data_IF_260086356733
#
_entry.id   IF_260086356733
#
_cell.length_a   1.000
_cell.length_b   1.000
_cell.length_c   1.000
_cell.angle_alpha   90.00
_cell.angle_beta   90.00
_cell.angle_gamma   90.00
#
_symmetry.space_group_name_H-M   'P 1'
#
loop_
_entity.id
_entity.type
_entity.pdbx_description
1 polymer ?
#
# COMPACT_ATOMS: atom_id res chain seq x y z
N UNK A 1 8.54 7.09 -0.17
CA UNK A 1 9.43 8.29 0.97
C UNK A 1 8.76 8.50 2.46
N UNK A 2 8.85 7.98 3.42
CA UNK A 2 7.86 8.23 4.60
C UNK A 2 7.23 9.47 4.59
N UNK A 3 6.02 9.88 4.13
CA UNK A 3 5.58 10.65 4.42
C UNK A 3 4.23 10.22 5.20
N UNK A 4 4.33 11.10 6.32
CA UNK A 4 3.52 10.76 7.45
C UNK A 4 1.47 11.01 6.53
N UNK A 5 1.20 10.00 6.50
CA UNK A 5 -0.32 10.17 6.01
C UNK A 5 -0.96 10.62 7.40
N UNK A 6 -1.28 12.09 7.61
CA UNK A 6 -2.26 13.08 8.60
C UNK A 6 -2.71 13.86 7.42
N UNK A 7 -4.40 13.95 8.07
CA UNK A 7 -4.83 15.15 7.78
C UNK A 7 -5.43 15.78 9.12
N UNK A 8 -5.34 17.16 8.88
CA UNK A 8 -5.23 18.01 9.75
C UNK A 8 -6.71 18.51 10.41
N UNK A 9 -6.58 19.34 11.32
CA UNK A 9 -8.04 19.56 11.79
C UNK A 9 -8.81 20.81 10.72
N UNK A 10 -8.29 21.60 9.76
CA UNK A 10 -8.61 22.51 8.64
C UNK A 10 -8.83 21.54 7.59
N UNK A 11 -8.06 19.96 7.82
CA UNK A 11 -8.57 19.23 6.38
C UNK A 11 -9.33 18.29 6.19
N UNK A 12 -9.70 17.99 4.99
CA UNK A 12 -11.17 16.80 4.71
C UNK A 12 -10.38 15.91 4.13
N UNK A 13 -10.55 13.95 5.07
CA UNK A 13 -10.41 13.34 3.80
C UNK A 13 -11.45 13.20 3.53
N UNK A 14 -11.99 12.77 1.69
CA UNK A 14 -13.26 11.97 0.83
C UNK A 14 -12.30 10.72 0.21
N UNK A 15 -13.07 10.04 0.60
CA UNK A 15 -12.85 8.71 -0.16
C UNK A 15 -13.94 8.12 -1.13
N UNK A 16 -13.28 7.97 -2.15
CA UNK A 16 -13.84 8.22 -3.41
C UNK A 16 -14.75 6.42 -3.76
N UNK A 17 -16.15 5.98 -3.86
CA UNK A 17 -16.16 4.12 -4.11
C UNK A 17 -16.59 4.67 -5.37
N UNK A 18 -17.16 3.24 -5.91
CA UNK A 18 -17.53 2.68 -7.59
C UNK A 18 -18.87 3.10 -7.79
N UNK A 19 -19.58 3.00 -6.35
CA UNK A 19 -20.89 3.16 -6.70
C UNK A 19 -21.71 4.08 -6.48
N UNK A 20 -20.72 5.68 -6.86
CA UNK A 20 -21.63 7.27 -6.09
C UNK A 20 -21.45 7.30 -5.00
N UNK A 21 -20.83 6.29 -4.13
CA UNK A 21 -20.63 6.47 -2.63
C UNK A 21 -19.63 7.31 -2.25
N UNK A 22 -19.62 8.40 -1.23
CA UNK A 22 -18.59 9.26 -0.98
C UNK A 22 -18.52 9.40 0.30
N UNK A 23 -17.45 8.84 1.41
CA UNK A 23 -17.42 9.45 2.72
C UNK A 23 -16.48 10.36 2.76
N UNK A 24 -16.82 11.69 3.24
CA UNK A 24 -15.71 12.75 3.71
C UNK A 24 -15.53 13.06 5.24
N UNK A 25 -14.59 12.97 5.80
CA UNK A 25 -14.33 12.74 7.18
C UNK A 25 -13.52 14.09 7.23
N UNK A 26 -13.74 15.06 8.32
CA UNK A 26 -12.73 16.31 9.11
C UNK A 26 -11.84 16.28 9.94
N UNK A 27 -10.38 16.36 9.22
CA UNK A 27 -9.94 16.10 10.42
C UNK A 27 -9.77 16.49 11.91
N UNK A 28 -8.88 16.16 12.82
CA UNK A 28 -7.68 15.55 12.67
C UNK A 28 -7.67 14.01 12.84
N UNK A 29 -6.95 13.54 11.88
CA UNK A 29 -6.86 11.50 11.51
C UNK A 29 -5.66 11.80 11.27
N UNK A 30 -5.28 10.34 11.67
CA UNK A 30 -4.51 9.79 11.50
C UNK A 30 -3.55 8.78 10.60
N UNK A 31 -2.95 8.08 10.15
CA UNK A 31 -2.70 6.97 9.31
C UNK A 31 -3.58 5.78 9.38
N UNK A 32 -3.52 4.86 10.88
CA UNK A 32 -4.57 4.18 10.93
C UNK A 32 -6.06 4.54 11.18
N UNK A 33 -6.44 5.60 11.54
CA UNK A 33 -7.53 5.95 11.30
C UNK A 33 -8.04 6.13 9.79
N UNK A 34 -7.26 6.76 8.87
CA UNK A 34 -7.67 6.71 7.23
C UNK A 34 -7.67 5.75 6.85
N UNK A 35 -6.97 4.90 7.50
CA UNK A 35 -6.91 3.20 7.00
C UNK A 35 -8.17 2.38 7.23
N UNK A 36 -8.26 2.34 8.29
CA UNK A 36 -9.25 1.83 9.00
C UNK A 36 -10.76 2.69 8.50
N UNK A 37 -11.27 3.83 7.75
CA UNK A 37 -11.88 4.19 7.17
C UNK A 37 -12.29 4.11 5.86
N UNK A 38 -11.13 3.34 5.19
CA UNK A 38 -11.00 2.73 4.10
C UNK A 38 -11.46 1.20 4.12
N UNK A 39 -11.10 0.82 4.69
CA UNK A 39 -11.02 -0.66 5.04
C UNK A 39 -12.72 -1.25 5.43
N UNK A 40 -13.30 -0.17 5.91
CA UNK A 40 -15.33 -0.51 6.31
C UNK A 40 -15.72 -0.55 5.05
N UNK A 41 -15.15 -0.38 3.87
CA UNK A 41 -15.53 -0.28 1.84
C UNK A 41 -14.88 -0.88 1.44
N UNK A 42 -15.33 -2.02 0.77
CA UNK A 42 -14.21 -2.88 0.00
C UNK A 42 -14.04 -2.48 -1.53
N UNK A 43 -14.88 -1.41 -1.71
CA UNK A 43 -14.68 -0.71 -3.05
C UNK A 43 -14.15 0.84 -3.19
N UNK A 44 -12.97 0.86 -2.09
CA UNK A 44 -12.64 2.79 -2.45
C UNK A 44 -11.35 2.61 -3.90
N UNK A 45 -12.07 3.57 -4.22
CA UNK A 45 -11.21 4.08 -6.22
C UNK A 45 -10.23 5.12 -6.00
N UNK A 46 -10.23 5.99 -5.09
CA UNK A 46 -9.32 7.57 -5.12
C UNK A 46 -9.96 8.19 -3.79
N UNK A 47 -8.97 8.32 -3.05
CA UNK A 47 -8.52 8.86 -1.75
C UNK A 47 -7.93 10.50 -2.10
N UNK A 48 -8.53 11.55 -1.33
CA UNK A 48 -8.20 12.71 -1.65
C UNK A 48 -8.08 13.62 0.07
N UNK A 49 -7.02 14.23 -0.18
CA UNK A 49 -7.24 14.92 1.30
C UNK A 49 -6.97 16.93 0.71
N UNK A 50 -8.36 17.48 1.29
CA UNK A 50 -9.14 18.28 0.78
C UNK A 50 -8.31 19.82 2.09
N UNK A 51 -7.97 20.83 1.56
CA UNK A 51 -7.97 21.97 2.17
C UNK A 51 -8.35 22.95 2.27
N UNK A 52 -10.06 23.04 2.28
CA UNK A 52 -10.65 24.07 2.04
C UNK A 52 -10.37 25.42 2.05
N UNK A 53 -9.56 25.78 3.33
CA UNK A 53 -8.74 27.06 3.26
C UNK A 53 -7.54 27.86 2.39
N UNK A 54 -7.09 26.56 1.70
CA UNK A 54 -5.93 27.07 0.77
C UNK A 54 -6.55 26.66 -0.76
N UNK A 55 -7.82 26.09 -0.48
CA UNK A 55 -8.50 25.58 -1.71
C UNK A 55 -7.43 24.29 -2.87
N UNK A 56 -7.64 23.45 -1.90
CA UNK A 56 -6.08 22.58 -2.48
C UNK A 56 -6.94 20.99 -2.11
N UNK A 57 -6.34 20.50 -3.35
CA UNK A 57 -7.07 19.17 -3.62
C UNK A 57 -5.81 18.19 -3.68
N UNK A 58 -5.21 17.65 -3.13
CA UNK A 58 -4.33 16.24 -3.11
C UNK A 58 -4.76 14.82 -3.00
N UNK A 59 -4.32 13.92 -4.42
CA UNK A 59 -4.64 12.87 -4.56
C UNK A 59 -3.67 12.34 -3.60
N UNK A 60 -4.19 11.51 -2.93
CA UNK A 60 -3.11 10.73 -2.00
C UNK A 60 -3.16 9.23 -1.92
N UNK A 61 -3.95 8.49 -2.88
CA UNK A 61 -4.11 7.61 -2.98
C UNK A 61 -2.86 6.58 -2.98
N UNK A 62 -1.67 6.90 -3.75
CA UNK A 62 -0.51 6.40 -3.55
C UNK A 62 0.23 6.08 -2.80
N UNK A 63 0.14 7.21 -1.69
CA UNK A 63 0.88 7.48 -0.07
C UNK A 63 -0.33 6.54 0.63
N UNK A 64 -1.38 6.18 0.55
CA UNK A 64 -2.19 5.36 0.98
C UNK A 64 -1.80 4.00 0.82
N UNK A 65 -1.53 3.87 -0.61
CA UNK A 65 -1.34 2.21 -1.39
C UNK A 65 0.26 1.91 -0.16
N UNK A 66 0.91 2.81 -0.66
CA UNK A 66 2.47 2.58 0.07
C UNK A 66 2.29 2.25 1.81
N UNK A 67 1.76 2.81 2.11
CA UNK A 67 1.07 2.70 3.59
C UNK A 67 0.93 0.83 3.68
N UNK A 68 -0.25 0.78 2.85
CA UNK A 68 -1.71 -0.45 3.30
C UNK A 68 -0.31 -1.69 2.60
N UNK A 69 0.59 -1.63 1.52
CA UNK A 69 1.41 -2.37 0.97
C UNK A 69 2.46 -2.71 2.06
N UNK A 70 3.11 -1.80 2.75
CA UNK A 70 4.17 -1.93 4.00
C UNK A 70 3.84 -2.45 5.12
N UNK A 71 2.31 -2.13 5.48
CA UNK A 71 2.02 -2.92 6.41
C UNK A 71 1.27 -4.54 6.27
N UNK A 72 1.00 -4.74 5.01
CA UNK A 72 0.56 -6.35 4.65
C UNK A 72 1.43 -7.19 4.13
N UNK A 73 3.08 -6.29 3.91
CA UNK A 73 3.80 -7.01 2.87
C UNK A 73 4.28 -8.62 2.72
N UNK A 74 4.54 -8.78 4.47
CA UNK A 74 4.42 -10.80 4.32
C UNK A 74 2.57 -11.34 4.00
N UNK A 75 1.49 -10.51 3.38
CA UNK A 75 0.50 -11.18 3.30
C UNK A 75 0.23 -10.72 1.82
N UNK A 76 0.68 -9.96 1.27
CA UNK A 76 0.60 -9.74 -0.60
C UNK A 76 1.23 -10.81 -1.25
N UNK A 77 0.77 -11.19 -1.80
CA UNK A 77 0.98 -12.47 -2.95
C UNK A 77 0.35 -11.89 -4.26
N UNK A 78 0.70 -12.23 -5.65
CA UNK A 78 0.14 -12.12 -6.74
C UNK A 78 -1.16 -12.26 -7.00
N UNK A 79 -1.75 -13.13 -6.04
CA UNK A 79 -3.26 -13.15 -6.32
C UNK A 79 -4.01 -12.64 -5.00
N UNK A 80 -3.62 -12.25 -3.91
CA UNK A 80 -4.04 -11.60 -3.37
C UNK A 80 -5.22 -10.61 -3.74
N UNK A 81 -6.07 -10.31 -3.58
CA UNK A 81 -7.30 -9.45 -3.30
C UNK A 81 -6.74 -7.92 -2.81
N UNK A 82 -7.05 -7.29 -3.26
CA UNK A 82 -6.80 -5.52 -3.01
C UNK A 82 -7.25 -5.00 -3.16
N UNK A 83 -7.75 -3.73 -2.96
CA UNK A 83 -8.59 -2.27 -3.41
C UNK A 83 -8.50 -2.09 -4.46
N UNK A 84 -9.18 -1.47 -5.13
CA UNK A 84 -9.10 -1.08 -6.62
C UNK A 84 -7.52 0.30 -6.65
N UNK A 85 -7.15 1.15 -5.85
CA UNK A 85 -6.44 2.10 -5.81
C UNK A 85 -5.16 0.96 -5.14
N UNK A 86 -5.11 0.08 -4.37
CA UNK A 86 -3.70 -0.50 -4.71
C UNK A 86 -3.22 -1.19 -5.02
N UNK A 87 -4.40 -1.92 -5.94
CA UNK A 87 -3.85 -2.49 -7.62
C UNK A 87 -3.33 -1.72 -8.14
N UNK A 88 -3.61 -0.65 -8.75
CA UNK A 88 -3.71 0.50 -9.60
C UNK A 88 -1.97 0.84 -8.94
N UNK A 89 -1.81 1.09 -8.10
CA UNK A 89 -0.72 1.34 -7.58
C UNK A 89 0.61 1.38 -7.73
N UNK A 90 1.79 2.29 -7.91
CA UNK A 90 3.17 2.13 -8.09
C UNK A 90 3.94 1.34 -6.69
N UNK A 91 3.46 1.45 -5.67
CA UNK A 91 3.89 0.39 -4.81
C UNK A 91 3.05 -1.07 -4.78
N UNK A 92 2.18 -1.10 -5.31
CA UNK A 92 1.76 -2.58 -5.54
C UNK A 92 2.24 -3.26 -6.76
N UNK A 93 2.58 -2.55 -7.82
CA UNK A 93 3.55 -2.81 -8.84
C UNK A 93 4.94 -3.28 -8.56
N UNK A 94 5.70 -2.26 -7.74
CA UNK A 94 7.02 -2.64 -7.39
C UNK A 94 6.40 -4.02 -6.62
N UNK A 95 5.67 -4.13 -5.60
CA UNK A 95 5.79 -5.39 -4.94
C UNK A 95 5.87 -6.68 -5.48
N UNK A 96 4.98 -7.02 -6.22
CA UNK A 96 4.88 -7.78 -7.60
C UNK A 96 6.40 -7.98 -8.30
N UNK A 97 6.88 -6.89 -9.05
CA UNK A 97 8.15 -7.35 -9.68
C UNK A 97 9.54 -7.73 -8.38
N UNK A 98 9.34 -7.27 -7.62
CA UNK A 98 10.02 -7.70 -6.26
C UNK A 98 9.25 -9.19 -6.21
N UNK A 99 8.56 -9.62 -5.97
CA UNK A 99 8.11 -11.30 -5.75
C UNK A 99 8.64 -12.09 -6.69
N UNK A 100 8.27 -11.34 -8.62
CA UNK A 100 8.66 -11.84 -9.69
C UNK A 100 10.17 -12.47 -10.00
N UNK A 101 10.95 -11.50 -9.21
CA UNK A 101 12.48 -11.69 -9.31
C UNK A 101 13.17 -12.52 -8.57
N UNK A 102 12.26 -12.81 -7.24
CA UNK A 102 12.71 -13.20 -5.85
C UNK A 102 12.28 -15.11 -6.65
N UNK A 103 11.34 -14.96 -6.86
CA UNK A 103 10.92 -16.52 -7.93
C UNK A 103 11.72 -16.88 -9.01
N UNK A 104 12.07 -15.93 -10.09
CA UNK A 104 13.07 -16.28 -10.82
C UNK A 104 14.17 -16.53 -10.23
N UNK A 105 14.93 -16.20 -9.63
CA UNK A 105 16.37 -16.37 -8.61
C UNK A 105 16.48 -17.62 -7.92
N UNK A 106 14.97 -17.68 -7.34
CA UNK A 106 15.06 -19.13 -6.86
C UNK A 106 14.86 -20.11 -7.73
N UNK A 107 14.13 -20.13 -8.59
CA UNK A 107 13.89 -20.65 -10.15
C UNK A 107 15.25 -21.30 -10.69
N UNK A 108 16.08 -20.24 -10.79
CA UNK A 108 17.47 -20.14 -11.94
C UNK A 108 18.80 -20.79 -10.60
N UNK A 109 18.39 -20.59 -9.78
CA UNK A 109 19.89 -20.50 -8.55
C UNK A 109 19.83 -21.82 -7.37
N UNK A 110 18.67 -21.64 -6.90
CA UNK A 110 17.82 -22.26 -6.11
C UNK A 110 17.47 -21.57 -4.57
N UNK A 111 16.97 -21.52 -3.53
CA UNK A 111 16.68 -20.72 -3.07
C UNK A 111 17.77 -20.04 -2.10
N UNK A 112 17.59 -19.23 -1.30
CA UNK A 112 18.48 -18.08 -0.74
C UNK A 112 19.35 -18.98 0.64
N UNK A 113 18.27 -20.10 0.89
CA UNK A 113 19.05 -20.93 1.64
C UNK A 113 19.44 -22.03 1.17
N UNK A 114 19.22 -22.68 -0.11
CA UNK A 114 20.30 -23.28 -1.08
C UNK A 114 21.29 -22.95 -1.12
N UNK A 115 21.16 -21.58 -1.77
CA UNK A 115 22.74 -21.18 -2.35
C UNK A 115 23.85 -21.10 -1.40
N UNK A 116 23.07 -20.53 0.10
CA UNK A 116 24.19 -20.35 1.26
C UNK A 116 24.29 -21.04 2.44
N UNK A 117 24.09 -22.51 1.94
CA UNK A 117 23.89 -23.58 2.51
C UNK A 117 25.37 -24.09 3.02
N UNK A 118 26.17 -24.11 3.92
CA UNK A 118 27.41 -24.50 4.29
C UNK A 118 27.50 -25.97 3.99
N UNK A 119 28.32 -26.21 2.95
CA UNK A 119 28.90 -28.08 2.59
C UNK A 119 29.83 -28.13 3.85
N UNK A 120 29.77 -29.55 3.75
CA UNK A 120 30.65 -29.81 4.43
C UNK A 120 32.55 -29.76 4.57
N UNK A 121 32.79 -29.23 2.73
CA UNK A 121 34.14 -28.85 2.32
C UNK A 121 34.75 -27.60 3.11
N UNK A 122 33.41 -26.27 3.28
CA UNK A 122 33.34 -25.09 3.85
C UNK A 122 33.86 -24.84 5.03
N UNK A 123 33.86 -25.63 6.01
CA UNK A 123 34.10 -26.07 7.44
C UNK A 123 35.27 -26.65 7.74
N UNK A 124 36.83 -26.74 6.83
CA UNK A 124 37.51 -27.82 7.07
C UNK A 124 38.62 -27.00 7.09
#
# INVERSE_FOLDING_TARGET
>A
MDKPILINSNEILLVAYDKDQHIAESGPLDASQVLKIIDEADDAIQIFRINPSENNCEDISEEIAEAYVKENIEHLHEDSKVHDFVRESVAYHDLLSDLADEKYNDEMFGTYEQQHRLRPCDVL
#
